data_IF_752484651717
#
_entry.id   IF_752484651717
#
_cell.length_a   1.000
_cell.length_b   1.000
_cell.length_c   1.000
_cell.angle_alpha   90.00
_cell.angle_beta   90.00
_cell.angle_gamma   90.00
#
_symmetry.space_group_name_H-M   'P 1'
#
loop_
_entity.id
_entity.type
_entity.pdbx_description
1 polymer ?
#
# COMPACT_ATOMS: atom_id res chain seq x y z
N UNK A 1 -54.44 -48.44 -58.59
CA UNK A 1 -53.96 -49.27 -57.62
C UNK A 1 -54.65 -48.54 -56.25
N UNK A 2 -55.10 -49.80 -55.00
CA UNK A 2 -55.93 -49.66 -54.46
C UNK A 2 -55.35 -49.37 -53.08
N UNK A 3 -56.31 -48.22 -52.18
CA UNK A 3 -55.95 -46.91 -50.95
C UNK A 3 -55.70 -48.23 -49.86
N UNK A 4 -54.53 -48.21 -49.16
CA UNK A 4 -53.81 -48.93 -47.94
C UNK A 4 -54.41 -48.08 -46.92
N UNK A 5 -55.34 -48.91 -46.05
CA UNK A 5 -56.02 -48.44 -44.49
C UNK A 5 -54.66 -48.35 -43.55
N UNK A 6 -54.85 -47.24 -42.80
CA UNK A 6 -53.54 -46.82 -41.53
C UNK A 6 -54.25 -47.53 -40.71
N UNK A 7 -53.55 -48.04 -39.68
CA UNK A 7 -53.84 -48.73 -38.43
C UNK A 7 -53.74 -47.99 -37.04
N UNK A 8 -54.90 -48.30 -36.38
CA UNK A 8 -55.21 -47.67 -35.24
C UNK A 8 -54.37 -47.83 -34.44
N UNK A 9 -53.38 -46.72 -34.05
CA UNK A 9 -52.83 -46.98 -32.74
C UNK A 9 -52.89 -47.07 -31.14
N UNK A 10 -52.48 -47.71 -30.59
CA UNK A 10 -53.44 -47.42 -28.92
C UNK A 10 -53.58 -45.89 -28.35
N UNK A 11 -54.70 -45.72 -27.54
CA UNK A 11 -54.73 -44.49 -26.96
C UNK A 11 -53.86 -45.04 -25.36
N UNK A 12 -52.87 -44.17 -25.16
CA UNK A 12 -52.05 -43.97 -23.77
C UNK A 12 -52.94 -43.11 -22.45
N UNK A 13 -53.46 -43.32 -22.00
CA UNK A 13 -54.02 -42.97 -20.45
C UNK A 13 -53.08 -41.63 -20.51
N UNK A 14 -54.23 -40.27 -20.14
CA UNK A 14 -53.48 -39.13 -19.92
C UNK A 14 -52.93 -39.33 -18.58
N UNK A 15 -51.04 -38.29 -18.11
CA UNK A 15 -50.94 -38.41 -17.05
C UNK A 15 -51.18 -37.28 -15.73
N UNK A 16 -51.43 -37.95 -14.42
CA UNK A 16 -52.45 -37.40 -13.46
C UNK A 16 -51.84 -35.78 -13.28
N UNK A 17 -52.88 -34.96 -13.02
CA UNK A 17 -53.02 -33.81 -13.17
C UNK A 17 -52.09 -33.16 -12.37
N UNK A 18 -51.41 -34.06 -11.12
CA UNK A 18 -50.37 -33.08 -9.61
C UNK A 18 -49.76 -33.19 -10.31
N UNK A 19 -48.51 -33.37 -11.39
CA UNK A 19 -47.50 -32.98 -12.14
C UNK A 19 -47.36 -31.66 -13.07
N UNK A 20 -48.80 -31.37 -13.08
CA UNK A 20 -49.14 -29.94 -13.84
C UNK A 20 -48.80 -28.91 -12.86
N UNK A 21 -47.32 -28.34 -12.91
CA UNK A 21 -47.03 -26.95 -12.54
C UNK A 21 -47.78 -25.91 -12.99
N UNK A 22 -48.43 -25.40 -12.56
CA UNK A 22 -49.06 -24.73 -12.56
C UNK A 22 -48.36 -23.14 -13.31
N UNK A 23 -48.01 -23.03 -14.48
CA UNK A 23 -47.33 -21.77 -15.12
C UNK A 23 -48.05 -20.44 -15.14
N UNK A 24 -47.54 -19.57 -14.16
CA UNK A 24 -48.37 -18.50 -14.02
C UNK A 24 -48.32 -17.75 -14.70
N UNK A 25 -49.11 -17.66 -15.66
CA UNK A 25 -49.28 -16.72 -16.98
C UNK A 25 -49.04 -15.08 -16.28
N UNK A 26 -47.82 -15.17 -16.31
CA UNK A 26 -47.34 -12.92 -16.06
C UNK A 26 -48.27 -12.65 -17.15
N UNK A 27 -48.90 -11.48 -15.84
CA UNK A 27 -49.88 -10.16 -16.77
C UNK A 27 -49.13 -9.34 -17.50
N UNK A 28 -49.26 -9.36 -18.84
CA UNK A 28 -48.48 -8.74 -19.87
C UNK A 28 -49.12 -7.66 -20.46
N UNK A 29 -49.28 -6.08 -19.60
CA UNK A 29 -49.80 -5.20 -19.98
C UNK A 29 -49.41 -5.08 -21.18
N UNK A 30 -50.76 -4.97 -22.21
CA UNK A 30 -50.37 -4.99 -24.22
C UNK A 30 -50.10 -3.05 -24.28
N UNK A 31 -49.49 -1.74 -23.25
CA UNK A 31 -49.48 -1.02 -23.35
C UNK A 31 -47.90 -0.86 -22.97
N UNK A 32 -47.27 -2.00 -22.10
CA UNK A 32 -46.08 -1.91 -22.00
C UNK A 32 -45.33 -2.45 -23.54
N UNK A 33 -44.87 -1.70 -24.33
CA UNK A 33 -43.55 -2.35 -25.34
C UNK A 33 -42.10 -2.06 -25.30
N UNK A 34 -41.23 -3.05 -25.86
CA UNK A 34 -40.11 -2.84 -25.90
C UNK A 34 -39.59 -1.51 -26.94
N UNK A 35 -38.94 -0.58 -26.43
CA UNK A 35 -38.61 0.33 -27.14
C UNK A 35 -36.86 0.55 -27.28
N UNK A 36 -36.21 -0.46 -27.70
CA UNK A 36 -34.80 -0.19 -27.58
C UNK A 36 -34.28 0.83 -28.25
N UNK A 37 -33.35 1.83 -28.12
CA UNK A 37 -32.92 2.83 -28.25
C UNK A 37 -31.56 1.74 -29.35
N UNK A 38 -31.29 2.64 -30.38
CA UNK A 38 -29.73 2.16 -31.40
C UNK A 38 -29.23 3.06 -31.02
N UNK A 39 -27.69 2.65 -30.46
CA UNK A 39 -26.69 3.86 -30.17
C UNK A 39 -25.18 3.66 -31.25
N UNK A 40 -25.99 3.44 -32.29
CA UNK A 40 -24.76 2.99 -33.55
C UNK A 40 -24.48 5.10 -33.95
N UNK A 41 -23.56 5.16 -34.31
CA UNK A 41 -23.24 5.89 -34.86
C UNK A 41 -24.43 6.59 -35.68
N UNK A 42 -24.61 8.01 -35.43
CA UNK A 42 -25.80 8.49 -36.57
C UNK A 42 -26.99 8.59 -36.10
N UNK A 43 -27.47 7.81 -35.13
CA UNK A 43 -29.07 7.20 -34.72
C UNK A 43 -29.18 7.60 -33.05
N UNK A 44 -29.67 7.21 -32.47
CA UNK A 44 -30.29 7.51 -30.66
C UNK A 44 -28.98 8.52 -30.28
N UNK A 45 -29.37 9.23 -29.23
CA UNK A 45 -28.37 9.75 -28.40
C UNK A 45 -26.98 8.82 -27.74
N UNK A 46 -26.20 9.20 -27.80
CA UNK A 46 -25.22 8.21 -26.85
C UNK A 46 -25.71 8.11 -25.30
N UNK A 47 -25.35 7.03 -24.70
CA UNK A 47 -25.67 6.92 -22.91
C UNK A 47 -24.28 7.72 -22.59
N UNK A 48 -24.57 8.06 -21.42
CA UNK A 48 -23.41 8.61 -20.91
C UNK A 48 -22.77 7.05 -20.05
N UNK A 49 -21.48 7.55 -21.08
CA UNK A 49 -20.39 6.59 -20.22
C UNK A 49 -19.08 7.22 -19.92
N UNK A 50 -18.76 6.02 -19.08
CA UNK A 50 -17.21 6.72 -18.68
C UNK A 50 -16.19 7.54 -19.39
N UNK A 51 -15.64 8.47 -19.16
CA UNK A 51 -15.30 9.48 -20.39
C UNK A 51 -13.86 9.69 -19.45
N UNK A 52 -13.55 9.13 -18.19
CA UNK A 52 -12.23 9.67 -16.93
C UNK A 52 -11.00 9.55 -18.31
N UNK A 53 -11.15 8.59 -19.01
CA UNK A 53 -9.93 8.92 -19.88
C UNK A 53 -9.41 10.13 -21.11
N UNK A 54 -11.06 10.89 -21.09
CA UNK A 54 -11.15 12.24 -22.25
C UNK A 54 -11.03 12.75 -21.56
N UNK A 55 -11.32 12.80 -20.41
CA UNK A 55 -11.49 14.10 -19.29
C UNK A 55 -10.23 15.19 -19.34
N UNK A 56 -10.26 16.42 -19.33
CA UNK A 56 -9.26 17.49 -19.37
C UNK A 56 -9.06 17.40 -17.92
N UNK A 57 -8.48 16.73 -17.60
CA UNK A 57 -7.14 16.60 -16.14
C UNK A 57 -7.07 18.22 -15.58
N UNK A 58 -7.21 18.61 -14.48
CA UNK A 58 -6.48 19.86 -14.01
C UNK A 58 -4.68 19.50 -14.14
N UNK A 59 -4.79 20.79 -14.14
CA UNK A 59 -2.81 20.81 -14.25
C UNK A 59 -2.15 19.91 -13.43
N UNK A 60 -2.55 19.96 -12.33
CA UNK A 60 -1.43 18.84 -11.37
C UNK A 60 -1.53 17.43 -11.43
N UNK A 61 -2.44 17.27 -11.78
CA UNK A 61 -2.92 15.78 -11.84
C UNK A 61 -1.91 15.14 -13.62
N UNK A 62 -1.89 16.18 -14.65
CA UNK A 62 -1.38 16.03 -16.12
C UNK A 62 0.33 16.03 -15.47
N UNK A 63 0.61 17.22 -14.29
CA UNK A 63 2.13 17.07 -14.43
C UNK A 63 2.24 16.23 -13.46
N UNK A 64 1.89 15.65 -12.64
CA UNK A 64 2.34 14.45 -11.84
C UNK A 64 2.24 13.48 -13.08
N UNK A 65 1.22 13.10 -13.34
CA UNK A 65 1.61 11.44 -14.65
C UNK A 65 2.35 12.08 -15.46
N UNK A 66 2.74 13.34 -16.58
CA UNK A 66 3.72 13.22 -17.00
C UNK A 66 5.37 13.23 -15.98
N UNK A 67 5.27 13.56 -15.13
CA UNK A 67 6.33 13.52 -14.45
C UNK A 67 7.12 11.94 -14.68
N UNK A 68 5.88 11.09 -13.74
CA UNK A 68 6.09 9.68 -13.99
C UNK A 68 6.15 8.91 -14.82
N UNK A 69 5.23 9.28 -16.09
CA UNK A 69 5.91 8.94 -17.93
C UNK A 69 6.93 9.02 -18.02
N UNK A 70 7.98 10.24 -17.94
CA UNK A 70 8.99 11.11 -18.11
C UNK A 70 10.06 9.78 -17.65
N UNK A 71 9.62 10.21 -16.19
CA UNK A 71 10.97 9.19 -15.52
C UNK A 71 11.20 7.60 -15.71
N UNK A 72 9.99 7.01 -16.81
CA UNK A 72 10.19 5.90 -17.36
C UNK A 72 10.81 5.42 -18.90
N UNK A 73 10.80 6.84 -19.18
CA UNK A 73 11.01 7.18 -20.67
C UNK A 73 12.14 7.58 -21.14
N UNK A 74 12.81 7.97 -20.15
CA UNK A 74 13.85 8.57 -19.82
C UNK A 74 14.81 7.26 -19.29
N UNK A 75 16.63 7.64 -19.94
CA UNK A 75 17.45 6.52 -19.23
C UNK A 75 17.94 6.60 -17.85
N UNK A 76 17.18 6.31 -16.62
CA UNK A 76 17.56 6.64 -15.31
C UNK A 76 18.91 6.67 -14.77
N UNK A 77 20.11 7.16 -14.10
CA UNK A 77 21.21 6.62 -13.74
C UNK A 77 20.94 5.43 -12.69
N UNK A 78 21.98 4.57 -12.57
CA UNK A 78 22.14 3.57 -11.77
C UNK A 78 21.55 4.36 -10.46
N UNK A 79 22.25 5.01 -9.81
CA UNK A 79 22.14 5.78 -8.54
C UNK A 79 20.73 6.25 -7.89
N UNK A 80 20.02 6.46 -8.71
CA UNK A 80 18.51 6.85 -8.91
C UNK A 80 18.04 5.43 -8.44
N UNK A 81 18.29 4.60 -10.15
CA UNK A 81 17.51 3.72 -10.53
C UNK A 81 17.55 2.40 -9.29
N UNK A 82 18.61 2.62 -8.17
CA UNK A 82 18.37 1.74 -6.72
C UNK A 82 17.14 1.78 -6.16
N UNK A 83 16.83 2.99 -6.44
CA UNK A 83 15.50 3.44 -5.19
C UNK A 83 14.00 2.68 -5.62
N UNK A 84 14.23 2.24 -7.22
CA UNK A 84 12.99 1.66 -7.20
C UNK A 84 12.84 -0.07 -7.33
N UNK A 85 14.10 -0.44 -6.39
CA UNK A 85 13.99 -1.92 -6.20
C UNK A 85 13.96 -1.99 -4.53
N UNK A 86 12.66 -1.71 -4.40
CA UNK A 86 12.53 -1.91 -2.93
C UNK A 86 12.18 -3.39 -2.56
N UNK A 87 12.33 -3.45 -0.72
CA UNK A 87 12.34 -5.07 -0.84
C UNK A 87 11.23 -5.47 -0.26
N UNK A 88 10.82 -6.84 -0.72
CA UNK A 88 9.32 -7.54 -0.83
C UNK A 88 8.53 -7.44 0.56
N UNK A 89 7.15 -7.20 -0.03
CA UNK A 89 6.72 -7.05 1.33
C UNK A 89 6.06 -8.10 2.23
N UNK A 90 6.80 -9.02 2.18
CA UNK A 90 6.71 -9.50 3.33
C UNK A 90 8.09 -9.60 4.58
N UNK A 91 9.41 -9.96 3.67
CA UNK A 91 10.63 -8.96 4.56
C UNK A 91 10.15 -7.78 5.17
N UNK A 92 9.50 -6.64 4.63
CA UNK A 92 9.56 -5.42 4.63
C UNK A 92 8.36 -5.60 5.90
N UNK A 93 7.39 -6.03 6.20
CA UNK A 93 6.44 -6.31 7.32
C UNK A 93 7.28 -7.09 8.76
N UNK A 94 8.05 -7.92 8.52
CA UNK A 94 8.68 -8.32 9.77
C UNK A 94 9.91 -7.16 9.93
N UNK A 95 10.71 -6.26 9.14
CA UNK A 95 11.00 -5.85 9.33
C UNK A 95 10.63 -4.18 10.03
N UNK A 96 9.45 -4.11 9.69
CA UNK A 96 8.57 -2.85 10.60
C UNK A 96 8.07 -3.38 11.82
N UNK A 97 7.81 -4.63 12.01
CA UNK A 97 7.24 -5.50 13.65
C UNK A 97 8.51 -5.44 14.27
N UNK A 98 9.83 -5.54 13.87
CA UNK A 98 11.00 -5.39 14.45
C UNK A 98 11.36 -4.08 15.20
N UNK A 99 10.72 -3.06 13.89
CA UNK A 99 11.30 -1.74 14.20
C UNK A 99 10.32 -1.23 15.18
N UNK A 100 9.03 -1.64 15.17
CA UNK A 100 7.95 -1.48 16.11
C UNK A 100 8.34 -1.46 17.76
N UNK A 101 9.41 -2.33 18.24
CA UNK A 101 9.48 -2.53 19.34
C UNK A 101 10.59 -1.78 19.68
N UNK A 102 11.53 -1.19 19.08
CA UNK A 102 12.80 -0.32 19.21
C UNK A 102 11.82 1.71 19.00
N UNK A 103 10.59 1.68 18.60
CA UNK A 103 10.20 3.24 18.96
C UNK A 103 11.07 4.08 19.92
N UNK A 104 11.10 5.11 19.23
CA UNK A 104 11.60 6.41 19.85
C UNK A 104 10.21 6.78 20.99
N UNK A 105 10.51 7.54 22.03
CA UNK A 105 9.70 7.80 23.14
C UNK A 105 8.69 8.59 22.63
N UNK A 106 7.35 8.87 22.58
CA UNK A 106 6.45 10.37 22.55
C UNK A 106 6.64 11.45 23.44
N UNK A 107 6.18 12.36 22.84
CA UNK A 107 6.60 13.49 23.75
C UNK A 107 5.62 13.31 25.17
N UNK A 108 4.61 13.06 25.25
CA UNK A 108 3.95 12.56 26.33
C UNK A 108 4.60 11.57 27.35
N UNK A 109 5.13 10.57 26.86
CA UNK A 109 6.03 9.32 27.58
C UNK A 109 7.00 10.27 28.00
N UNK A 110 7.78 11.10 27.40
CA UNK A 110 8.99 11.37 27.60
C UNK A 110 8.52 12.88 29.10
N UNK A 111 7.12 13.21 29.10
CA UNK A 111 6.87 14.16 29.98
C UNK A 111 6.38 13.11 31.25
N UNK A 112 6.55 12.35 31.36
CA UNK A 112 5.63 10.95 32.05
C UNK A 112 7.08 10.72 33.08
N UNK A 113 8.16 10.18 31.99
CA UNK A 113 9.81 9.63 32.70
C UNK A 113 10.42 10.90 33.57
N UNK A 114 9.97 12.10 32.82
CA UNK A 114 11.04 13.11 33.15
C UNK A 114 10.01 13.33 35.14
N UNK A 115 8.95 13.81 34.86
CA UNK A 115 8.16 13.58 35.80
C UNK A 115 8.59 12.91 36.74
N UNK A 116 8.36 11.36 36.37
CA UNK A 116 8.39 10.36 37.73
C UNK A 116 9.95 10.19 37.97
N UNK A 117 11.07 10.72 36.97
CA UNK A 117 12.65 11.12 37.36
C UNK A 117 12.73 12.46 38.40
N UNK A 118 11.84 13.18 38.26
CA UNK A 118 11.88 14.69 39.15
C UNK A 118 11.47 14.22 40.66
N UNK A 119 10.42 13.74 40.89
CA UNK A 119 9.53 13.01 42.04
C UNK A 119 10.29 12.04 42.73
N UNK A 120 11.21 11.11 42.10
CA UNK A 120 12.22 10.08 43.08
C UNK A 120 13.19 10.99 43.17
N UNK A 121 13.64 12.14 42.69
CA UNK A 121 14.51 13.09 42.79
C UNK A 121 14.49 13.90 44.58
N UNK A 122 13.26 14.40 44.34
CA UNK A 122 12.33 14.97 45.39
C UNK A 122 12.58 14.04 46.48
N UNK A 123 12.30 13.23 46.37
CA UNK A 123 12.17 11.78 47.54
C UNK A 123 13.37 11.26 48.05
N UNK A 124 14.88 11.68 48.02
CA UNK A 124 15.89 12.03 48.56
C UNK A 124 16.59 10.97 47.88
N UNK A 125 16.15 10.36 47.06
CA UNK A 125 16.37 9.29 45.88
C UNK A 125 17.33 10.16 44.78
N UNK A 126 19.24 9.84 45.31
CA UNK A 126 20.14 10.45 44.10
C UNK A 126 20.00 10.40 43.00
N UNK A 127 20.41 11.52 41.75
CA UNK A 127 20.21 11.52 40.32
C UNK A 127 21.12 9.76 40.05
N UNK A 128 20.69 8.53 40.10
CA UNK A 128 21.35 7.50 39.60
C UNK A 128 21.30 7.37 37.98
N UNK A 129 22.29 7.12 37.28
CA UNK A 129 22.16 7.46 36.11
C UNK A 129 21.36 5.80 35.46
N UNK A 130 20.63 5.80 34.54
CA UNK A 130 19.81 4.98 34.11
C UNK A 130 20.06 4.62 32.91
N UNK A 131 20.75 3.17 32.24
CA UNK A 131 20.50 2.50 31.35
C UNK A 131 19.73 2.92 30.22
N UNK A 132 20.43 3.39 29.33
CA UNK A 132 19.42 4.04 27.72
C UNK A 132 18.91 2.97 27.48
N UNK A 133 17.27 2.97 27.17
CA UNK A 133 17.25 1.67 25.92
C UNK A 133 17.36 2.21 24.35
N UNK A 134 18.04 0.95 23.88
CA UNK A 134 18.28 0.75 22.80
C UNK A 134 16.75 1.46 21.67
N UNK A 135 17.15 2.28 20.97
CA UNK A 135 15.97 3.01 20.31
C UNK A 135 16.61 3.42 19.13
N UNK A 136 15.31 3.50 17.59
CA UNK A 136 16.02 3.98 16.39
C UNK A 136 16.29 5.38 16.19
N UNK A 137 17.24 5.14 15.65
CA UNK A 137 17.66 6.34 15.18
C UNK A 137 17.04 6.80 14.05
N UNK A 138 17.14 8.27 13.90
CA UNK A 138 15.60 8.38 12.39
C UNK A 138 16.76 9.85 12.77
N UNK A 139 16.78 10.19 10.42
CA UNK A 139 16.96 11.38 9.69
C UNK A 139 18.42 11.15 9.76
N UNK A 140 18.28 11.70 7.87
CA UNK A 140 19.91 11.69 7.48
C UNK A 140 20.96 11.75 8.35
N UNK A 141 20.92 12.95 8.86
CA UNK A 141 22.32 13.87 9.16
C UNK A 141 22.80 12.73 10.49
N UNK A 142 22.40 11.86 11.24
CA UNK A 142 22.17 11.61 12.63
C UNK A 142 22.11 9.79 12.01
N UNK A 143 21.87 9.10 10.85
CA UNK A 143 22.05 8.00 10.25
C UNK A 143 23.60 8.36 9.74
N UNK A 144 23.57 9.15 8.56
CA UNK A 144 24.82 9.15 8.18
C UNK A 144 26.50 9.23 9.43
N UNK A 145 25.96 10.03 10.11
CA UNK A 145 26.96 10.08 11.27
C UNK A 145 27.32 8.21 12.03
N UNK A 146 26.52 7.87 12.12
CA UNK A 146 26.01 5.99 12.31
C UNK A 146 27.12 5.12 11.62
N UNK A 147 27.00 5.55 10.24
CA UNK A 147 27.13 4.30 9.18
C UNK A 147 28.98 5.07 9.56
N UNK A 148 29.27 6.25 9.28
CA UNK A 148 30.60 6.68 9.26
C UNK A 148 31.44 6.21 10.47
N UNK A 149 30.67 6.14 11.42
CA UNK A 149 31.45 5.51 12.73
C UNK A 149 31.27 3.91 13.02
N UNK A 150 30.72 3.42 12.00
CA UNK A 150 30.27 2.21 12.16
C UNK A 150 29.34 1.30 13.10
N UNK A 151 28.48 2.20 13.71
CA UNK A 151 27.71 1.92 14.97
C UNK A 151 26.39 1.87 14.54
N UNK A 152 25.85 1.87 13.71
CA UNK A 152 24.81 1.58 12.84
C UNK A 152 25.10 -0.29 12.24
N UNK A 153 24.12 -0.96 12.93
CA UNK A 153 24.17 -2.55 12.46
C UNK A 153 23.06 -2.76 11.33
N UNK A 154 21.71 -2.14 10.75
CA UNK A 154 20.92 -2.28 9.80
C UNK A 154 20.53 -0.42 9.04
N UNK A 155 20.57 0.02 8.16
CA UNK A 155 20.08 0.85 8.05
C UNK A 155 18.66 0.69 6.59
N UNK A 156 18.13 1.40 7.10
CA UNK A 156 16.64 1.51 6.52
C UNK A 156 15.92 3.24 5.76
N UNK A 157 16.13 2.66 4.62
CA UNK A 157 16.42 4.18 3.60
C UNK A 157 14.94 4.44 2.81
N UNK A 158 13.70 5.19 2.98
CA UNK A 158 12.64 5.02 2.08
C UNK A 158 13.18 5.03 0.36
N UNK A 159 12.01 4.95 -0.52
CA UNK A 159 12.14 4.86 -1.35
C UNK A 159 11.62 5.69 -2.57
N UNK A 160 10.70 6.78 -1.49
CA UNK A 160 9.70 8.02 -2.81
C UNK A 160 10.79 9.27 -1.55
N UNK A 161 11.67 9.35 -1.38
CA UNK A 161 12.25 10.85 -0.85
C UNK A 161 12.45 11.86 -2.14
N UNK A 162 11.82 12.92 -1.95
CA UNK A 162 11.84 13.90 -2.73
C UNK A 162 12.21 15.54 -1.68
N UNK A 163 13.14 15.62 -1.52
CA UNK A 163 14.41 15.44 -2.71
C UNK A 163 15.13 14.54 -2.81
N UNK A 164 16.05 13.71 -3.55
CA UNK A 164 16.70 12.61 -3.85
C UNK A 164 17.84 12.55 -3.35
N UNK A 165 18.49 13.79 -3.48
CA UNK A 165 19.73 14.05 -3.34
C UNK A 165 19.84 14.15 -1.95
N UNK A 166 19.10 13.99 -0.79
CA UNK A 166 19.27 13.73 0.55
C UNK A 166 19.54 12.16 1.34
N UNK A 167 19.60 11.50 -0.08
CA UNK A 167 19.93 9.94 0.52
C UNK A 167 20.74 9.22 -0.83
N UNK A 168 20.32 9.68 -1.86
CA UNK A 168 21.44 8.73 -3.19
C UNK A 168 22.99 8.71 -2.53
N UNK A 169 23.49 9.31 -1.92
CA UNK A 169 24.96 8.43 -1.78
C UNK A 169 24.56 7.91 -0.79
N UNK A 170 23.95 7.59 0.26
CA UNK A 170 23.86 6.40 1.56
C UNK A 170 23.85 5.05 0.96
N UNK A 171 23.32 3.97 -0.21
CA UNK A 171 23.45 3.23 -0.65
C UNK A 171 25.07 2.75 -0.41
N UNK A 172 25.49 4.02 -1.36
CA UNK A 172 27.41 3.71 -1.79
C UNK A 172 27.75 3.77 -0.17
N UNK A 173 27.67 4.74 0.86
CA UNK A 173 28.62 4.98 2.08
C UNK A 173 28.25 3.75 2.77
N UNK A 174 26.89 3.64 3.50
CA UNK A 174 26.78 1.79 3.47
C UNK A 174 27.55 0.58 3.03
N UNK A 175 27.61 0.13 1.45
CA UNK A 175 28.63 -0.76 1.20
C UNK A 175 29.65 -0.47 1.47
N UNK A 176 30.63 0.69 1.50
CA UNK A 176 31.97 1.77 2.10
C UNK A 176 31.95 1.23 2.87
N UNK A 177 31.13 1.27 4.01
CA UNK A 177 31.56 1.04 5.46
C UNK A 177 31.39 -0.18 5.80
N UNK A 178 30.48 -0.96 5.07
CA UNK A 178 30.21 -2.78 5.40
C UNK A 178 29.12 -2.67 6.32
N UNK A 179 28.20 -1.56 6.65
CA UNK A 179 27.14 -1.56 6.96
C UNK A 179 26.00 -2.33 6.09
N UNK A 180 24.96 -3.32 6.41
CA UNK A 180 23.93 -3.74 5.65
C UNK A 180 22.52 -2.80 5.37
N UNK A 181 21.88 -2.37 4.55
CA UNK A 181 21.03 -1.57 4.04
C UNK A 181 19.84 -2.51 3.43
N UNK A 182 18.97 -1.54 3.38
CA UNK A 182 17.54 -1.65 2.78
C UNK A 182 17.11 -0.99 2.09
N UNK A 183 15.96 -1.46 1.05
CA UNK A 183 15.34 0.12 0.76
C UNK A 183 13.86 -0.01 1.15
N UNK A 184 13.32 0.15 1.86
CA UNK A 184 11.13 -0.17 1.75
C UNK A 184 10.55 1.01 1.02
N UNK A 185 9.66 0.80 0.59
CA UNK A 185 8.46 1.27 0.45
C UNK A 185 7.48 2.27 1.05
N UNK A 186 7.68 3.40 1.05
CA UNK A 186 6.54 4.47 1.91
C UNK A 186 7.52 5.25 2.88
N UNK A 187 8.41 6.42 2.88
CA UNK A 187 8.29 7.30 3.56
C UNK A 187 7.39 7.96 4.67
N UNK A 188 6.41 7.65 4.34
CA UNK A 188 5.34 7.88 5.58
C UNK A 188 4.81 6.78 6.48
N UNK A 189 5.31 5.90 6.11
CA UNK A 189 5.48 4.04 7.10
C UNK A 189 6.84 4.45 8.39
N UNK A 190 7.60 4.85 7.51
CA UNK A 190 8.76 5.02 8.53
C UNK A 190 8.61 6.30 9.50
N UNK A 191 8.19 7.46 8.81
CA UNK A 191 7.54 8.28 9.61
C UNK A 191 6.56 8.10 10.67
N UNK A 192 5.59 7.36 10.26
CA UNK A 192 4.24 6.67 11.74
C UNK A 192 5.58 5.63 12.80
N UNK A 193 6.32 5.37 12.22
CA UNK A 193 7.47 4.47 13.39
C UNK A 193 7.77 5.60 14.26
N UNK A 194 8.45 6.91 14.08
CA UNK A 194 9.00 7.61 14.34
C UNK A 194 8.36 8.99 15.66
N UNK A 195 6.93 8.78 14.97
CA UNK A 195 6.04 9.79 15.68
C UNK A 195 5.72 11.12 14.77
N UNK A 196 6.86 10.74 13.57
CA UNK A 196 6.32 11.98 12.59
C UNK A 196 5.46 11.72 11.01
N UNK A 197 5.05 12.49 10.86
CA UNK A 197 4.78 12.85 8.99
C UNK A 197 5.51 12.07 8.24
N UNK A 198 6.57 12.14 7.83
CA UNK A 198 7.45 11.41 7.33
C UNK A 198 8.95 11.23 7.78
N UNK A 199 9.66 10.15 7.28
CA UNK A 199 10.99 9.78 7.38
C UNK A 199 11.23 9.32 6.43
N UNK A 200 12.82 9.73 5.69
CA UNK A 200 13.51 9.50 5.14
C UNK A 200 14.38 8.02 5.49
N UNK A 201 14.94 7.91 6.66
CA UNK A 201 16.20 7.03 6.95
C UNK A 201 15.90 6.76 8.38
N UNK A 202 16.61 5.30 8.99
CA UNK A 202 15.94 5.09 10.01
C UNK A 202 17.25 4.27 10.00
N UNK A 203 17.73 3.68 11.26
CA UNK A 203 19.13 3.05 11.44
C UNK A 203 18.65 2.42 13.02
N UNK A 204 19.05 0.76 13.01
CA UNK A 204 19.23 -0.03 14.19
C UNK A 204 21.01 0.21 14.60
N UNK A 205 20.86 0.54 15.76
CA UNK A 205 22.36 0.69 16.51
C UNK A 205 22.38 -0.10 17.74
N UNK A 206 21.83 -0.73 18.41
CA UNK A 206 21.79 -1.76 19.48
C UNK A 206 20.10 -2.77 19.08
N UNK A 207 20.44 -3.98 19.24
CA UNK A 207 18.91 -4.68 19.31
C UNK A 207 19.10 -5.80 20.72
N UNK A 208 18.36 -5.50 21.08
CA UNK A 208 18.20 -6.72 22.28
C UNK A 208 18.09 -8.41 21.64
N UNK A 209 19.19 -9.11 22.19
CA UNK A 209 19.13 -10.39 21.63
C UNK A 209 17.60 -10.90 22.14
N UNK A 210 16.79 -11.23 21.38
CA UNK A 210 15.59 -12.23 21.95
C UNK A 210 16.21 -13.39 22.04
N UNK A 211 16.24 -14.09 22.91
CA UNK A 211 16.32 -15.58 23.23
C UNK A 211 15.10 -16.06 23.07
#
# INVERSE_FOLDING_TARGET
>A
MPKGKAAKGKKVAPVPAVMKQHQTKKVVNPLFEKRPKNFGIGQDIQPKRDLTRFVKWPRYIRLQRQRDILYKRLKVPSAINQFTQALDHQTATQLLKLAHKYRPETKQEKKQRLLARAEKKAAGKGDVPTKRPPVLRAGVNTVTNLVENKKAQLVVTAHDMDPIELAVFLPALCHKMGVPYCIIKGKARLGRLVHRKTCTTVAFTQVVAVM
#
